data_IF_944787099335
#
_entry.id   IF_944787099335
#
_cell.length_a   1.000
_cell.length_b   1.000
_cell.length_c   1.000
_cell.angle_alpha   90.00
_cell.angle_beta   90.00
_cell.angle_gamma   90.00
#
_symmetry.space_group_name_H-M   'P 1'
#
loop_
_entity.id
_entity.type
_entity.pdbx_description
1 polymer ?
#
# COMPACT_ATOMS: atom_id res chain seq x y z
N UNK A 1 0.98 0.05 19.97
CA UNK A 1 1.34 1.00 20.40
C UNK A 1 2.87 0.42 19.80
N UNK A 2 3.64 1.13 18.60
CA UNK A 2 4.50 0.54 17.87
C UNK A 2 5.33 1.61 17.51
N UNK A 3 5.52 2.80 18.46
CA UNK A 3 5.84 3.95 18.18
C UNK A 3 7.44 4.33 18.74
N UNK A 4 7.77 3.57 19.71
CA UNK A 4 8.64 3.79 20.42
C UNK A 4 10.39 3.45 19.81
N UNK A 5 10.69 2.52 19.20
CA UNK A 5 11.91 2.27 18.45
C UNK A 5 12.00 2.95 17.37
N UNK A 6 11.31 3.04 16.66
CA UNK A 6 10.99 4.02 14.85
C UNK A 6 11.57 5.51 15.34
N UNK A 7 10.97 5.58 16.33
CA UNK A 7 11.55 7.51 16.46
C UNK A 7 12.89 7.35 17.71
N UNK A 8 13.17 7.05 18.14
CA UNK A 8 14.88 7.03 18.97
C UNK A 8 15.59 6.70 17.67
N UNK A 9 15.60 6.00 17.54
CA UNK A 9 16.43 5.70 16.01
C UNK A 9 16.38 6.89 15.19
N UNK A 10 15.09 7.48 15.04
CA UNK A 10 15.68 8.36 14.35
C UNK A 10 16.12 9.97 14.38
N UNK A 11 15.66 10.18 15.92
CA UNK A 11 16.58 11.15 17.12
C UNK A 11 17.63 10.99 17.03
N UNK A 12 18.12 9.92 17.42
CA UNK A 12 19.27 9.68 17.21
C UNK A 12 20.55 9.85 15.96
N UNK A 13 19.93 9.69 14.86
CA UNK A 13 20.31 9.88 13.63
C UNK A 13 20.12 11.50 13.32
N UNK A 14 18.71 12.23 13.64
CA UNK A 14 19.25 13.84 13.28
C UNK A 14 20.12 13.99 14.34
N UNK A 15 20.27 13.80 15.93
CA UNK A 15 21.17 14.19 16.61
C UNK A 15 22.74 14.25 16.18
N UNK A 16 22.97 13.03 15.94
CA UNK A 16 24.27 12.50 14.89
C UNK A 16 24.54 13.15 13.87
N UNK A 17 23.37 13.91 12.83
CA UNK A 17 23.40 14.62 11.91
C UNK A 17 23.87 15.96 11.92
N UNK A 18 23.52 16.54 13.02
CA UNK A 18 23.88 17.86 13.66
C UNK A 18 25.09 17.84 14.47
N UNK A 19 25.92 16.97 14.46
CA UNK A 19 27.05 16.74 15.03
C UNK A 19 27.06 16.92 16.81
N UNK A 20 26.47 16.84 17.44
CA UNK A 20 26.03 16.93 18.77
C UNK A 20 26.77 15.60 19.98
N UNK A 21 27.93 15.90 20.50
CA UNK A 21 28.71 15.14 21.27
C UNK A 21 27.75 14.26 21.90
N UNK A 22 27.82 13.26 21.67
CA UNK A 22 27.17 12.11 22.67
C UNK A 22 25.59 12.02 22.73
N UNK A 23 25.06 11.60 21.41
CA UNK A 23 23.74 11.53 21.47
C UNK A 23 23.15 10.71 22.30
N UNK A 24 23.82 9.65 22.37
CA UNK A 24 22.79 8.53 23.12
C UNK A 24 22.84 8.64 24.53
N UNK A 25 23.20 9.50 25.46
CA UNK A 25 23.38 10.06 26.64
C UNK A 25 21.97 11.23 26.64
N UNK A 26 21.69 12.07 25.51
CA UNK A 26 20.65 12.88 25.04
C UNK A 26 19.30 11.76 25.35
N UNK A 27 19.09 10.81 24.73
CA UNK A 27 18.10 10.04 24.08
C UNK A 27 17.35 9.24 25.73
N UNK A 28 17.75 9.09 26.59
CA UNK A 28 17.80 8.65 28.37
C UNK A 28 16.60 9.82 28.49
N UNK A 29 16.32 10.48 28.14
CA UNK A 29 14.92 11.33 28.46
C UNK A 29 13.75 11.10 27.69
N UNK A 30 13.27 10.89 26.90
CA UNK A 30 12.48 10.47 25.96
C UNK A 30 11.09 9.93 26.65
N UNK A 31 10.11 10.72 26.86
CA UNK A 31 8.72 10.06 27.40
C UNK A 31 7.88 10.52 26.65
N UNK A 32 7.00 9.11 26.13
CA UNK A 32 5.54 9.28 25.56
C UNK A 32 4.50 9.04 26.72
N UNK A 33 3.98 11.02 26.57
CA UNK A 33 3.25 10.87 27.69
C UNK A 33 1.50 11.02 27.07
N UNK A 34 0.40 10.33 27.15
CA UNK A 34 -0.82 10.90 26.48
C UNK A 34 -1.04 10.94 25.37
N UNK A 35 -0.02 10.71 24.48
CA UNK A 35 -0.25 10.58 22.92
C UNK A 35 0.89 12.04 22.61
N UNK A 36 1.52 12.68 23.65
CA UNK A 36 2.45 13.60 23.12
C UNK A 36 4.29 13.44 23.50
N UNK A 37 4.57 13.30 22.74
CA UNK A 37 6.12 12.96 22.74
C UNK A 37 7.30 14.11 23.54
N UNK A 38 7.30 13.53 24.65
CA UNK A 38 8.17 14.86 25.05
C UNK A 38 9.60 14.25 25.54
N UNK A 39 10.43 14.81 24.36
CA UNK A 39 11.88 14.90 24.57
C UNK A 39 12.60 16.22 25.08
N UNK A 40 13.10 15.78 26.28
CA UNK A 40 14.28 16.70 27.06
C UNK A 40 15.62 16.45 26.67
N UNK A 41 16.67 17.46 25.94
CA UNK A 41 17.95 17.89 25.75
C UNK A 41 18.41 18.97 26.51
N UNK A 42 18.92 18.71 27.65
CA UNK A 42 19.59 19.30 28.42
C UNK A 42 21.18 19.99 28.21
N UNK A 43 21.63 19.44 26.65
CA UNK A 43 22.39 20.79 26.30
C UNK A 43 22.51 20.61 24.84
N UNK A 44 22.70 22.08 24.32
CA UNK A 44 22.44 22.09 22.74
C UNK A 44 23.20 23.36 22.74
N UNK A 45 24.33 23.38 21.87
CA UNK A 45 25.13 24.93 21.40
C UNK A 45 24.29 26.13 20.46
N UNK A 46 23.33 25.53 19.78
CA UNK A 46 22.09 26.22 19.18
C UNK A 46 20.73 25.90 19.35
N UNK A 47 19.91 25.60 20.38
CA UNK A 47 18.67 25.59 20.20
C UNK A 47 17.38 25.69 19.34
N UNK A 48 17.78 26.59 18.36
CA UNK A 48 16.64 27.22 17.73
C UNK A 48 16.76 26.03 16.35
N UNK A 49 18.05 26.28 16.07
CA UNK A 49 18.91 25.65 14.61
C UNK A 49 18.37 23.78 14.88
N UNK A 50 18.09 23.32 16.07
CA UNK A 50 18.33 22.05 16.83
C UNK A 50 16.61 22.20 16.35
N UNK A 51 15.29 22.72 16.83
CA UNK A 51 14.44 22.70 16.53
C UNK A 51 13.65 22.80 15.02
N UNK A 52 14.44 23.50 14.26
CA UNK A 52 13.87 24.10 12.96
C UNK A 52 14.09 22.50 12.39
N UNK A 53 15.79 22.01 12.38
CA UNK A 53 15.96 20.75 11.74
C UNK A 53 14.82 19.56 12.27
N UNK A 54 14.63 19.27 13.81
CA UNK A 54 13.73 18.66 13.95
C UNK A 54 12.31 18.79 13.44
N UNK A 55 11.69 20.26 13.23
CA UNK A 55 10.47 20.42 12.65
C UNK A 55 10.47 20.29 11.36
N UNK A 56 11.67 20.26 10.52
CA UNK A 56 11.62 19.97 8.81
C UNK A 56 11.97 18.55 8.79
N UNK A 57 12.27 17.90 9.75
CA UNK A 57 12.23 15.76 9.68
C UNK A 57 10.64 15.59 9.68
N UNK A 58 10.31 15.95 11.07
CA UNK A 58 9.41 15.73 11.40
C UNK A 58 8.03 15.90 10.65
N UNK A 59 8.13 17.13 9.64
CA UNK A 59 7.19 17.63 8.11
C UNK A 59 7.24 16.33 7.17
N UNK A 60 8.09 15.63 7.11
CA UNK A 60 8.64 15.33 5.76
C UNK A 60 8.21 13.55 5.92
N UNK A 61 8.44 12.90 7.39
CA UNK A 61 8.13 11.83 7.40
C UNK A 61 7.31 10.84 8.50
N UNK A 62 5.77 11.39 9.33
CA UNK A 62 5.52 11.72 9.53
C UNK A 62 3.93 12.37 9.79
N UNK A 63 2.79 11.48 9.93
CA UNK A 63 1.61 11.33 9.63
C UNK A 63 0.74 12.85 10.75
N UNK A 64 0.82 12.38 11.93
CA UNK A 64 0.22 13.06 13.13
C UNK A 64 0.46 12.42 14.35
N UNK A 65 1.64 13.76 15.07
CA UNK A 65 1.50 13.40 16.45
C UNK A 65 2.45 15.49 16.85
N UNK A 66 1.86 15.06 18.32
CA UNK A 66 2.16 16.48 19.04
C UNK A 66 3.73 15.80 20.00
N UNK A 67 4.55 17.04 19.70
CA UNK A 67 6.07 17.15 20.17
C UNK A 67 6.32 17.90 21.14
N UNK A 68 6.38 18.38 22.54
CA UNK A 68 7.11 19.03 23.15
C UNK A 68 8.38 18.83 23.35
N UNK A 69 9.39 19.67 22.75
CA UNK A 69 10.99 19.62 23.16
C UNK A 69 11.27 20.43 23.99
N UNK A 70 11.54 19.80 24.88
CA UNK A 70 12.29 20.54 26.20
C UNK A 70 14.05 20.91 26.06
N UNK A 71 14.61 22.05 25.19
CA UNK A 71 15.56 22.00 24.97
C UNK A 71 16.17 23.32 25.67
N UNK A 72 16.77 22.86 26.50
CA UNK A 72 18.26 23.74 27.72
C UNK A 72 17.11 24.89 28.77
N UNK A 73 15.98 24.15 28.98
CA UNK A 73 15.02 24.59 30.16
C UNK A 73 14.05 25.18 29.32
N UNK A 74 14.08 25.47 27.89
CA UNK A 74 12.81 26.11 27.27
C UNK A 74 11.87 25.34 26.42
N UNK A 75 10.80 24.92 26.91
CA UNK A 75 9.69 24.29 26.04
C UNK A 75 9.37 24.92 24.51
N UNK A 76 9.54 23.82 23.46
CA UNK A 76 8.77 24.08 22.34
C UNK A 76 7.74 23.14 21.65
N UNK A 77 6.59 23.98 21.25
CA UNK A 77 5.21 22.81 21.32
C UNK A 77 5.01 22.90 19.81
N UNK A 78 5.68 21.62 18.92
CA UNK A 78 4.98 21.03 17.67
C UNK A 78 4.56 20.83 17.67
N UNK A 79 3.15 21.56 17.22
CA UNK A 79 1.95 20.42 16.83
C UNK A 79 1.92 20.87 15.07
N UNK A 80 1.96 19.14 14.63
CA UNK A 80 2.05 18.63 13.30
C UNK A 80 0.41 18.71 12.63
N UNK A 81 0.02 18.89 11.70
CA UNK A 81 -1.61 18.51 11.08
C UNK A 81 -1.30 17.53 11.22
N UNK A 82 -3.11 16.96 11.95
CA UNK A 82 -3.53 15.45 12.06
C UNK A 82 -3.70 15.10 10.25
N UNK A 83 -3.80 13.90 9.98
CA UNK A 83 -4.20 13.15 8.75
C UNK A 83 -5.67 13.97 7.74
N UNK A 84 -5.91 14.09 9.27
CA UNK A 84 -7.64 14.98 8.97
C UNK A 84 -7.25 16.63 8.10
N UNK A 85 -6.26 17.25 9.01
CA UNK A 85 -5.65 18.80 8.90
C UNK A 85 -4.61 18.61 7.21
N UNK A 86 -4.57 17.44 7.02
CA UNK A 86 -3.42 17.33 5.93
C UNK A 86 -3.96 16.42 4.79
N UNK A 87 -5.65 15.79 4.78
CA UNK A 87 -6.72 15.57 3.82
C UNK A 87 -6.98 17.31 3.53
N UNK A 88 -7.61 18.03 4.21
CA UNK A 88 -7.81 19.45 4.45
C UNK A 88 -6.96 20.36 3.45
N UNK A 89 -5.51 20.01 3.44
CA UNK A 89 -4.32 20.62 2.89
C UNK A 89 -4.24 19.90 1.76
N UNK A 90 -4.51 18.89 1.03
CA UNK A 90 -4.32 18.15 -0.33
C UNK A 90 -4.98 19.09 -1.48
N UNK A 91 -4.27 19.40 -2.11
CA UNK A 91 -4.90 20.65 -3.60
C UNK A 91 -6.45 19.80 -4.15
N UNK A 92 -6.59 18.38 -3.85
CA UNK A 92 -7.81 17.65 -4.56
C UNK A 92 -8.76 18.07 -3.80
N UNK A 93 -8.68 17.56 -2.20
CA UNK A 93 -9.68 17.90 -1.57
C UNK A 93 -10.40 19.81 -0.88
N UNK A 94 -9.07 20.65 -1.57
CA UNK A 94 -9.22 22.06 -1.34
C UNK A 94 -10.03 22.17 -2.68
N UNK A 95 -9.44 21.75 -3.73
CA UNK A 95 -10.35 22.11 -5.15
C UNK A 95 -11.95 21.20 -4.86
N UNK A 96 -11.88 20.44 -4.05
CA UNK A 96 -13.44 19.81 -4.07
C UNK A 96 -14.31 20.31 -3.14
N UNK A 97 -13.76 21.13 -2.11
CA UNK A 97 -14.27 22.07 -1.05
C UNK A 97 -14.98 23.12 -1.69
N UNK A 98 -14.43 24.23 -2.59
CA UNK A 98 -14.54 24.91 -2.95
C UNK A 98 -15.65 24.84 -3.93
N UNK A 99 -15.84 24.01 -4.81
CA UNK A 99 -16.82 23.66 -5.47
C UNK A 99 -18.30 23.32 -4.98
N UNK A 100 -18.26 22.85 -3.43
CA UNK A 100 -19.54 22.56 -2.65
C UNK A 100 -20.12 23.89 -2.37
N UNK A 101 -19.06 25.00 -1.44
CA UNK A 101 -19.44 25.81 -1.01
C UNK A 101 -20.21 26.98 -2.24
N UNK A 102 -19.59 27.10 -3.57
CA UNK A 102 -20.18 27.31 -4.82
C UNK A 102 -21.64 26.73 -5.08
N UNK A 103 -21.72 25.66 -4.82
CA UNK A 103 -23.19 24.61 -4.56
C UNK A 103 -23.91 25.28 -4.25
N UNK A 104 -23.47 25.09 -2.78
CA UNK A 104 -24.52 25.69 -1.45
C UNK A 104 -24.88 27.13 -1.51
N UNK A 105 -23.95 28.12 -2.24
CA UNK A 105 -24.34 29.13 -2.10
C UNK A 105 -25.06 29.76 -3.42
N UNK A 106 -25.16 28.78 -4.66
CA UNK A 106 -26.23 28.84 -5.55
C UNK A 106 -27.12 28.01 -5.23
N UNK A 107 -27.69 26.80 -4.75
CA UNK A 107 -29.04 26.26 -4.10
C UNK A 107 -29.39 27.23 -3.31
N UNK A 108 -28.94 28.18 -2.45
CA UNK A 108 -29.77 28.85 -1.45
C UNK A 108 -30.48 30.02 -2.18
N UNK A 109 -29.98 30.45 -2.89
CA UNK A 109 -30.38 31.61 -3.71
C UNK A 109 -31.84 31.65 -4.28
N UNK A 110 -32.63 30.18 -4.94
CA UNK A 110 -33.42 30.09 -4.98
C UNK A 110 -34.52 30.13 -4.19
N UNK A 111 -34.16 29.84 -2.84
CA UNK A 111 -35.43 29.63 -1.26
C UNK A 111 -35.06 30.84 -1.23
N UNK A 112 -33.78 31.97 -1.31
CA UNK A 112 -34.17 32.83 -0.93
C UNK A 112 -35.82 33.76 -1.58
N UNK A 113 -35.46 33.33 -3.20
CA UNK A 113 -36.15 33.91 -3.73
C UNK A 113 -37.89 34.07 -4.17
N UNK A 114 -38.00 32.18 -3.58
CA UNK A 114 -39.32 31.93 -3.57
C UNK A 114 -39.68 31.91 -1.88
N UNK A 115 -39.12 32.41 -0.77
CA UNK A 115 -39.31 32.96 0.31
C UNK A 115 -39.91 34.29 0.30
N UNK A 116 -39.09 35.11 -0.20
CA UNK A 116 -39.17 36.59 -1.14
C UNK A 116 -40.93 36.40 -1.47
N UNK A 117 -40.80 35.86 -2.47
CA UNK A 117 -42.03 36.13 -3.07
C UNK A 117 -43.29 35.70 -2.62
N UNK A 118 -43.22 34.38 -1.49
CA UNK A 118 -44.07 33.78 -0.89
C UNK A 118 -44.31 34.98 -0.20
N UNK A 119 -43.32 35.83 0.71
CA UNK A 119 -43.91 36.82 1.75
C UNK A 119 -44.51 38.37 1.00
N UNK A 120 -43.87 38.50 0.12
CA UNK A 120 -44.69 39.65 -1.09
C UNK A 120 -45.57 39.91 -1.82
N UNK A 121 -46.15 38.37 -1.87
CA UNK A 121 -47.37 37.69 -3.17
C UNK A 121 -48.97 37.62 -2.22
N UNK A 122 -49.48 38.78 -2.25
CA UNK A 122 -50.83 38.24 -1.59
C UNK A 122 -51.78 37.39 -2.79
N UNK A 123 -51.11 36.16 -3.22
CA UNK A 123 -51.76 35.05 -4.05
C UNK A 123 -52.62 33.85 -2.70
N UNK A 124 -53.36 33.98 -3.32
CA UNK A 124 -54.61 32.77 -2.67
C UNK A 124 -53.56 31.41 -2.89
N UNK A 125 -53.84 30.65 -1.40
CA UNK A 125 -52.91 29.41 -0.89
C UNK A 125 -53.47 28.55 -2.13
N UNK A 126 -54.43 28.42 -2.83
CA UNK A 126 -54.92 27.41 -3.50
C UNK A 126 -54.49 27.43 -5.03
N UNK A 127 -54.53 28.31 -5.87
CA UNK A 127 -53.80 28.47 -6.79
C UNK A 127 -52.18 27.81 -6.88
N UNK A 128 -51.47 28.44 -6.25
CA UNK A 128 -50.36 27.90 -5.76
C UNK A 128 -49.79 26.46 -6.00
N UNK A 129 -50.61 25.58 -5.62
CA UNK A 129 -50.31 24.03 -4.81
C UNK A 129 -50.89 23.61 -6.27
N UNK A 130 -51.55 23.92 -6.96
CA UNK A 130 -51.51 23.10 -8.48
C UNK A 130 -50.54 23.37 -9.35
N UNK A 131 -50.24 24.27 -9.73
CA UNK A 131 -48.66 24.55 -10.46
C UNK A 131 -47.24 23.93 -9.67
N UNK A 132 -47.39 24.07 -8.57
CA UNK A 132 -46.11 23.64 -7.55
C UNK A 132 -46.31 22.44 -7.84
N UNK A 133 -47.40 21.52 -8.11
CA UNK A 133 -47.21 19.77 -7.84
C UNK A 133 -47.11 19.72 -9.41
N UNK A 134 -47.43 20.27 -10.50
CA UNK A 134 -46.63 19.87 -11.36
C UNK A 134 -45.27 20.14 -11.52
N UNK A 135 -44.45 21.74 -11.09
CA UNK A 135 -42.89 21.65 -10.94
C UNK A 135 -42.32 20.84 -10.39
N UNK A 136 -43.18 20.49 -9.46
CA UNK A 136 -43.19 19.35 -8.15
C UNK A 136 -42.54 17.79 -9.10
N UNK A 137 -42.90 17.81 -10.29
CA UNK A 137 -43.65 16.31 -11.06
C UNK A 137 -42.24 16.58 -12.32
N UNK A 138 -42.48 17.50 -13.10
CA UNK A 138 -41.09 17.79 -13.40
C UNK A 138 -39.83 17.39 -13.03
N UNK A 139 -39.60 17.65 -11.73
CA UNK A 139 -38.27 17.64 -10.89
C UNK A 139 -38.25 15.90 -10.26
N UNK A 140 -39.14 16.09 -10.50
CA UNK A 140 -38.95 14.01 -10.23
C UNK A 140 -38.61 13.43 -10.93
N UNK A 141 -39.27 13.57 -12.31
CA UNK A 141 -38.34 13.00 -13.45
C UNK A 141 -37.13 13.23 -13.76
N UNK A 142 -36.96 14.81 -13.98
CA UNK A 142 -35.17 15.19 -13.67
C UNK A 142 -34.52 14.45 -12.98
N UNK A 143 -34.21 13.91 -11.79
CA UNK A 143 -33.87 13.62 -10.76
C UNK A 143 -33.98 12.02 -11.01
N UNK A 144 -35.22 11.68 -11.58
CA UNK A 144 -35.12 10.05 -12.10
C UNK A 144 -34.19 9.65 -13.42
N UNK A 145 -34.28 10.86 -14.40
CA UNK A 145 -33.44 10.55 -15.17
C UNK A 145 -31.55 10.97 -15.11
N UNK A 146 -31.54 11.58 -14.28
CA UNK A 146 -30.00 11.93 -13.65
C UNK A 146 -29.66 10.55 -13.31
N UNK A 147 -30.59 10.48 -12.01
CA UNK A 147 -30.22 9.02 -11.64
C UNK A 147 -29.84 7.72 -12.72
N UNK A 148 -30.87 7.51 -13.65
CA UNK A 148 -30.31 6.74 -14.35
C UNK A 148 -29.22 6.84 -15.27
N UNK A 149 -28.58 7.91 -15.50
CA UNK A 149 -27.12 8.51 -16.25
C UNK A 149 -26.39 8.05 -15.50
N UNK A 150 -26.45 8.18 -14.21
CA UNK A 150 -25.10 8.25 -13.01
C UNK A 150 -25.15 6.69 -13.13
N UNK A 151 -26.13 6.34 -12.98
CA UNK A 151 -26.16 4.33 -12.37
C UNK A 151 -25.37 3.97 -13.52
N UNK A 152 -25.83 3.97 -14.78
CA UNK A 152 -25.84 3.81 -16.22
C UNK A 152 -23.65 3.92 -16.35
N UNK A 153 -23.62 5.16 -16.11
CA UNK A 153 -22.13 5.27 -15.91
C UNK A 153 -21.22 4.72 -14.89
N UNK A 154 -21.69 4.51 -13.65
CA UNK A 154 -21.34 3.42 -12.36
C UNK A 154 -21.15 2.44 -13.10
N UNK A 155 -22.32 1.61 -13.81
CA UNK A 155 -22.24 0.21 -13.94
C UNK A 155 -21.19 0.02 -15.50
N UNK A 156 -20.97 1.09 -16.57
CA UNK A 156 -19.99 1.09 -17.40
C UNK A 156 -18.87 1.07 -16.95
N UNK A 157 -18.30 1.41 -15.55
CA UNK A 157 -17.22 1.84 -15.55
C UNK A 157 -16.75 0.50 -14.29
N UNK A 158 -17.68 -0.20 -13.60
CA UNK A 158 -17.70 -1.12 -12.77
C UNK A 158 -17.30 -2.37 -13.60
N UNK A 159 -18.16 -2.61 -15.16
CA UNK A 159 -17.64 -3.76 -16.20
C UNK A 159 -16.12 -3.12 -16.54
N UNK A 160 -16.00 -2.11 -17.01
CA UNK A 160 -14.83 -2.01 -17.34
C UNK A 160 -13.31 -2.01 -16.86
N UNK A 161 -13.42 -1.61 -14.95
CA UNK A 161 -12.70 -1.85 -14.05
C UNK A 161 -12.40 -3.58 -13.80
N UNK A 162 -13.40 -4.46 -13.93
CA UNK A 162 -13.76 -5.79 -13.53
C UNK A 162 -13.07 -6.59 -15.04
N UNK A 163 -13.39 -5.89 -16.06
CA UNK A 163 -12.81 -6.17 -17.20
C UNK A 163 -11.03 -6.20 -17.12
N UNK A 164 -11.10 -5.38 -17.50
CA UNK A 164 -9.34 -4.75 -17.14
C UNK A 164 -8.46 -5.29 -16.16
N UNK A 165 -9.15 -5.51 -14.86
CA UNK A 165 -8.63 -6.44 -13.63
C UNK A 165 -8.50 -8.81 -14.14
N UNK A 166 -9.55 -8.75 -15.15
CA UNK A 166 -9.79 -9.69 -16.11
C UNK A 166 -9.00 -9.92 -16.84
N UNK A 167 -8.23 -8.84 -17.36
CA UNK A 167 -7.21 -9.16 -18.31
C UNK A 167 -6.16 -9.27 -17.97
N UNK A 168 -5.90 -8.18 -16.63
CA UNK A 168 -4.05 -8.42 -15.66
C UNK A 168 -4.00 -9.38 -14.99
N UNK A 169 -5.50 -10.45 -14.78
CA UNK A 169 -5.44 -12.04 -14.39
C UNK A 169 -4.40 -13.16 -14.84
N UNK A 170 -4.53 -12.74 -16.09
CA UNK A 170 -3.49 -13.43 -17.30
C UNK A 170 -1.82 -13.51 -16.92
N UNK A 171 -1.70 -12.29 -17.07
CA UNK A 171 0.05 -11.96 -16.77
C UNK A 171 0.51 -12.28 -15.39
N UNK A 172 -0.44 -12.01 -14.74
CA UNK A 172 -0.40 -12.50 -12.92
C UNK A 172 -0.26 -13.61 -12.93
N UNK A 173 -1.35 -14.76 -13.47
CA UNK A 173 -1.21 -16.24 -13.58
C UNK A 173 0.23 -16.76 -14.22
N UNK A 174 0.59 -16.10 -15.18
CA UNK A 174 2.06 -16.40 -15.73
C UNK A 174 3.07 -16.12 -15.33
N UNK A 175 3.34 -14.92 -14.31
CA UNK A 175 4.39 -14.64 -13.21
C UNK A 175 4.56 -15.56 -12.14
N UNK A 176 3.17 -15.69 -11.46
CA UNK A 176 3.18 -16.42 -10.64
C UNK A 176 3.26 -18.25 -10.33
N UNK A 177 2.97 -18.85 -11.89
CA UNK A 177 3.67 -19.82 -12.38
C UNK A 177 5.01 -19.77 -12.69
N UNK A 178 5.82 -19.03 -12.84
CA UNK A 178 7.28 -18.72 -12.86
C UNK A 178 7.73 -18.52 -11.85
N UNK A 179 7.15 -17.96 -10.97
CA UNK A 179 7.26 -17.68 -9.46
C UNK A 179 7.38 -19.01 -8.62
N UNK A 180 6.53 -19.94 -8.86
CA UNK A 180 6.07 -20.91 -8.15
C UNK A 180 7.28 -21.97 -8.47
N UNK A 181 7.59 -22.10 -10.24
CA UNK A 181 8.58 -22.77 -10.55
C UNK A 181 10.04 -22.65 -10.12
N UNK A 182 10.27 -21.18 -9.90
CA UNK A 182 11.80 -21.13 -8.97
C UNK A 182 11.23 -21.01 -7.64
N UNK A 183 10.56 -21.24 -6.79
CA UNK A 183 9.88 -21.91 -5.56
C UNK A 183 10.38 -23.42 -5.45
N UNK A 184 10.08 -24.16 -6.38
CA UNK A 184 10.59 -25.89 -6.31
C UNK A 184 12.06 -25.79 -7.15
N UNK A 185 12.79 -24.82 -7.78
CA UNK A 185 14.20 -24.98 -7.89
C UNK A 185 14.54 -25.01 -6.40
N UNK A 186 14.47 -24.06 -5.36
CA UNK A 186 14.72 -23.21 -4.55
C UNK A 186 14.74 -24.55 -3.57
N UNK A 187 13.15 -25.00 -3.36
CA UNK A 187 13.20 -26.53 -2.86
C UNK A 187 13.94 -27.72 -2.93
N UNK A 188 14.19 -27.94 -4.16
CA UNK A 188 15.00 -28.97 -4.75
C UNK A 188 16.84 -28.45 -4.17
N UNK A 189 17.10 -27.52 -4.68
CA UNK A 189 18.60 -26.72 -3.58
C UNK A 189 18.38 -27.38 -2.14
N UNK A 190 17.45 -26.67 -1.01
CA UNK A 190 17.34 -26.98 0.14
C UNK A 190 17.64 -28.34 0.86
N UNK A 191 16.22 -29.14 0.64
CA UNK A 191 16.34 -30.65 1.16
C UNK A 191 17.12 -31.62 0.32
N UNK A 192 18.10 -31.05 -0.32
CA UNK A 192 19.12 -32.00 -0.37
C UNK A 192 20.41 -31.51 0.09
N UNK A 193 21.02 -32.71 0.84
CA UNK A 193 22.43 -32.26 1.52
C UNK A 193 24.00 -31.84 0.46
N UNK A 194 23.31 -32.80 -0.58
CA UNK A 194 24.41 -32.84 -1.68
C UNK A 194 24.86 -31.86 -2.76
N UNK A 195 23.68 -31.05 -2.81
CA UNK A 195 24.27 -29.56 -3.44
C UNK A 195 25.70 -29.04 -2.64
N UNK A 196 25.25 -29.31 -1.52
CA UNK A 196 26.31 -28.78 -0.74
C UNK A 196 27.56 -30.00 -0.81
N UNK A 197 29.06 -28.81 -1.15
CA UNK A 197 30.15 -30.07 -0.78
C UNK A 197 30.27 -30.70 0.52
N UNK A 198 29.89 -29.64 1.70
CA UNK A 198 29.81 -30.25 2.95
C UNK A 198 28.38 -30.76 3.71
N UNK A 199 28.12 -32.29 3.81
CA UNK A 199 27.00 -32.41 3.98
C UNK A 199 26.60 -32.11 5.75
N UNK A 200 27.28 -31.29 6.43
CA UNK A 200 27.78 -30.96 7.80
C UNK A 200 26.75 -30.01 7.82
N UNK A 201 27.59 -28.69 6.42
CA UNK A 201 26.79 -28.04 6.50
C UNK A 201 24.70 -27.88 5.98
N UNK A 202 24.27 -28.23 5.76
CA UNK A 202 23.06 -28.76 5.28
C UNK A 202 22.19 -28.77 6.60
N UNK A 203 22.70 -29.69 7.03
CA UNK A 203 22.02 -30.43 8.48
C UNK A 203 22.45 -29.08 9.39
N UNK A 204 23.09 -28.53 9.82
CA UNK A 204 23.76 -27.58 10.63
C UNK A 204 22.65 -26.29 9.83
N UNK A 205 22.40 -25.42 9.09
CA UNK A 205 21.92 -24.51 8.31
C UNK A 205 20.13 -24.99 8.52
N UNK A 206 19.92 -26.67 7.92
CA UNK A 206 18.18 -26.41 8.48
C UNK A 206 17.73 -26.73 10.06
N UNK A 207 18.63 -26.83 11.14
CA UNK A 207 18.70 -26.39 12.42
C UNK A 207 18.41 -25.16 12.91
N UNK A 208 19.26 -24.54 11.57
CA UNK A 208 18.86 -22.66 12.10
C UNK A 208 17.76 -22.22 11.25
N UNK A 209 16.87 -22.87 10.11
CA UNK A 209 15.86 -22.14 9.66
C UNK A 209 14.57 -21.89 10.30
N UNK A 210 14.12 -23.32 11.46
CA UNK A 210 13.77 -22.89 12.53
C UNK A 210 13.71 -21.73 13.93
N UNK A 211 14.60 -21.31 13.83
CA UNK A 211 15.09 -20.38 14.92
C UNK A 211 15.48 -18.77 13.79
N UNK A 212 15.95 -18.38 12.98
CA UNK A 212 16.20 -17.17 12.34
C UNK A 212 15.34 -17.41 11.01
N UNK A 213 14.86 -16.18 10.72
CA UNK A 213 14.88 -15.96 9.52
C UNK A 213 15.65 -14.96 8.83
N UNK A 214 15.79 -15.03 7.07
CA UNK A 214 16.49 -14.45 6.30
C UNK A 214 16.40 -13.35 6.55
N UNK A 215 15.36 -12.37 6.47
CA UNK A 215 14.84 -11.19 6.73
C UNK A 215 15.30 -10.46 8.11
N UNK A 216 15.18 -11.35 9.21
CA UNK A 216 15.99 -11.29 10.41
C UNK A 216 17.59 -11.33 10.33
N UNK A 217 17.83 -12.19 9.17
CA UNK A 217 19.77 -12.15 9.71
C UNK A 217 19.94 -10.89 8.55
N UNK A 218 19.32 -10.50 7.80
CA UNK A 218 19.80 -9.33 6.88
C UNK A 218 19.62 -7.73 7.56
N UNK A 219 18.34 -7.98 8.37
CA UNK A 219 17.99 -6.43 9.04
C UNK A 219 18.52 -6.93 10.39
N UNK A 220 19.30 -7.55 10.74
CA UNK A 220 20.21 -7.65 12.52
C UNK A 220 20.69 -6.49 12.54
N UNK A 221 21.92 -5.63 11.68
CA UNK A 221 22.82 -4.71 11.45
C UNK A 221 21.96 -3.05 11.82
N UNK A 222 21.13 -3.37 11.26
CA UNK A 222 19.96 -2.43 11.66
C UNK A 222 18.82 -2.13 12.19
N UNK A 223 18.54 -3.38 13.11
CA UNK A 223 17.81 -3.56 14.44
C UNK A 223 18.37 -3.44 15.37
N UNK A 224 17.26 -2.76 16.64
CA UNK A 224 18.28 -2.26 18.06
C UNK A 224 17.54 -3.52 18.86
N UNK A 225 17.37 -4.55 17.99
CA UNK A 225 16.75 -5.91 19.22
C UNK A 225 18.33 -6.63 19.59
N UNK A 226 18.81 -5.91 21.19
CA UNK A 226 19.88 -6.50 21.17
C UNK A 226 19.46 -8.63 21.46
N UNK A 227 18.40 -8.61 21.69
CA UNK A 227 17.96 -10.07 21.87
C UNK A 227 18.36 -10.76 20.43
N UNK A 228 17.94 -10.71 19.36
CA UNK A 228 18.37 -10.70 17.86
C UNK A 228 19.66 -10.09 17.68
N UNK A 229 20.45 -9.38 17.89
CA UNK A 229 21.71 -9.67 17.51
C UNK A 229 22.65 -10.29 18.44
N UNK A 230 22.47 -10.98 19.67
CA UNK A 230 22.90 -12.18 20.37
C UNK A 230 22.25 -13.48 19.79
N UNK A 231 21.31 -13.80 19.21
CA UNK A 231 20.92 -14.64 18.89
C UNK A 231 21.29 -15.00 17.62
N UNK A 232 21.28 -13.98 16.39
CA UNK A 232 22.45 -13.89 15.46
C UNK A 232 23.73 -14.39 15.41
N UNK A 233 24.35 -13.24 16.25
CA UNK A 233 25.93 -13.59 16.47
C UNK A 233 26.41 -14.97 17.24
N UNK A 234 25.57 -15.42 17.99
CA UNK A 234 25.82 -17.08 18.54
C UNK A 234 25.33 -18.04 17.64
N UNK A 235 24.78 -17.87 16.42
CA UNK A 235 24.83 -19.03 15.65
C UNK A 235 25.47 -18.70 14.53
N UNK A 236 26.15 -17.61 13.90
CA UNK A 236 27.08 -16.98 13.02
C UNK A 236 28.69 -17.55 13.61
N UNK A 237 28.98 -17.80 14.87
CA UNK A 237 30.01 -17.50 15.83
C UNK A 237 29.92 -19.39 16.05
N UNK A 238 28.68 -19.82 16.45
CA UNK A 238 28.90 -21.32 16.36
C UNK A 238 29.13 -21.92 15.46
N UNK A 239 28.67 -21.25 13.85
CA UNK A 239 29.23 -22.03 12.71
C UNK A 239 30.57 -22.29 12.35
N UNK A 240 31.21 -23.24 12.04
CA UNK A 240 32.46 -23.49 11.33
C UNK A 240 31.85 -23.15 10.13
N UNK A 241 31.09 -21.94 9.58
CA UNK A 241 30.70 -22.06 8.36
C UNK A 241 30.52 -20.64 7.41
N UNK A 242 30.87 -20.69 6.16
CA UNK A 242 30.68 -18.81 6.00
C UNK A 242 29.49 -18.67 6.22
N UNK A 243 28.89 -17.01 7.03
CA UNK A 243 27.82 -16.65 7.29
C UNK A 243 27.33 -16.47 5.48
N UNK A 244 27.85 -15.91 4.65
CA UNK A 244 27.15 -15.79 3.22
C UNK A 244 26.55 -17.02 3.12
N UNK A 245 27.27 -17.99 3.04
CA UNK A 245 26.47 -19.53 2.47
C UNK A 245 25.08 -19.89 3.27
N UNK A 246 25.23 -19.44 4.50
CA UNK A 246 24.67 -19.53 5.76
C UNK A 246 22.79 -18.75 5.33
N UNK A 247 23.45 -17.07 5.31
CA UNK A 247 22.14 -16.48 4.20
C UNK A 247 21.74 -16.69 3.23
N UNK A 248 22.56 -17.59 2.02
CA UNK A 248 22.20 -17.79 0.80
C UNK A 248 20.99 -18.80 0.97
N UNK A 249 21.15 -20.34 1.89
CA UNK A 249 20.49 -20.90 2.44
C UNK A 249 19.29 -20.35 3.30
N UNK A 250 19.40 -19.74 4.10
CA UNK A 250 17.93 -19.13 4.21
C UNK A 250 17.50 -18.32 3.96
N UNK A 251 17.71 -17.41 2.42
CA UNK A 251 17.07 -17.63 1.41
C UNK A 251 16.48 -17.89 0.41
N UNK A 252 17.09 -19.35 -0.01
CA UNK A 252 16.20 -19.62 -0.42
C UNK A 252 15.33 -20.56 0.14
N UNK A 253 15.56 -20.55 1.86
CA UNK A 253 14.37 -21.35 2.77
C UNK A 253 13.10 -20.24 2.26
N UNK A 254 13.46 -18.76 2.26
CA UNK A 254 12.34 -17.95 2.14
C UNK A 254 11.38 -17.98 1.30
N UNK A 255 11.70 -18.98 0.19
CA UNK A 255 10.75 -19.02 -0.75
C UNK A 255 10.19 -20.66 -0.43
N UNK A 256 10.71 -21.29 0.08
CA UNK A 256 9.75 -22.41 0.47
C UNK A 256 9.91 -22.54 2.53
N UNK A 257 8.61 -22.87 3.08
CA UNK A 257 8.58 -22.89 4.32
C UNK A 257 7.47 -23.85 4.69
N UNK A 258 8.38 -25.07 5.17
CA UNK A 258 7.50 -26.46 5.38
C UNK A 258 6.08 -26.01 6.93
N UNK A 259 4.81 -26.14 6.16
CA UNK A 259 4.09 -26.13 7.44
C UNK A 259 3.41 -24.34 7.01
N UNK A 260 4.21 -23.16 6.45
CA UNK A 260 3.98 -22.45 6.11
C UNK A 260 2.62 -22.19 5.00
N UNK A 261 2.51 -20.79 4.48
CA UNK A 261 1.69 -20.74 3.22
C UNK A 261 2.52 -21.40 1.70
N UNK A 262 3.12 -22.47 2.20
CA UNK A 262 3.39 -23.53 0.99
C UNK A 262 1.48 -24.25 0.50
N UNK A 263 2.04 -23.99 -0.69
CA UNK A 263 0.42 -24.30 -1.62
C UNK A 263 0.70 -25.71 -1.62
N UNK A 264 -0.54 -26.62 -1.62
CA UNK A 264 -0.47 -28.07 -2.45
C UNK A 264 -0.05 -28.49 -3.20
N UNK A 265 0.39 -27.55 -4.19
CA UNK A 265 1.36 -27.77 -5.84
C UNK A 265 2.81 -27.71 -5.54
N UNK A 266 3.02 -27.70 -4.66
CA UNK A 266 4.35 -27.43 -3.98
C UNK A 266 5.45 -29.14 -4.75
N UNK A 267 4.45 -29.81 -4.42
CA UNK A 267 4.85 -31.26 -4.38
C UNK A 267 4.19 -31.82 -6.39
N UNK A 268 3.54 -31.22 -6.91
CA UNK A 268 2.48 -31.69 -8.06
C UNK A 268 3.35 -31.35 -9.31
N UNK A 269 3.28 -32.29 -10.16
CA UNK A 269 4.29 -32.13 -11.53
C UNK A 269 3.68 -31.56 -12.57
N UNK A 270 2.77 -30.92 -12.47
CA UNK A 270 1.86 -29.83 -12.92
C UNK A 270 2.43 -28.55 -12.36
N UNK A 271 1.72 -27.56 -13.44
CA UNK A 271 1.76 -26.04 -13.34
C UNK A 271 0.69 -25.55 -12.54
N UNK A 272 1.32 -24.82 -11.21
CA UNK A 272 0.36 -24.50 -10.13
C UNK A 272 -0.18 -23.22 -10.40
N UNK A 273 -1.37 -23.28 -11.26
CA UNK A 273 -2.50 -22.42 -11.31
C UNK A 273 -2.77 -21.34 -10.62
N UNK A 274 -1.62 -20.81 -9.61
CA UNK A 274 -2.28 -20.39 -8.34
C UNK A 274 -1.35 -18.35 -8.75
N UNK A 275 -2.35 -17.76 -7.65
CA UNK A 275 -2.27 -16.27 -7.49
C UNK A 275 -1.44 -16.14 -6.30
N UNK A 276 -0.90 -15.49 -6.23
CA UNK A 276 -0.09 -15.24 -4.85
C UNK A 276 -0.48 -13.59 -4.66
N UNK A 277 -0.85 -13.16 -3.34
CA UNK A 277 -1.50 -11.98 -2.83
C UNK A 277 -0.47 -11.36 -2.30
N UNK A 278 -0.47 -9.74 -2.38
CA UNK A 278 0.23 -9.01 -2.34
C UNK A 278 0.85 -9.03 -0.72
N UNK A 279 0.35 -9.89 -0.20
CA UNK A 279 0.98 -9.91 1.57
C UNK A 279 1.98 -11.01 1.55
N UNK A 280 1.47 -12.27 0.56
CA UNK A 280 2.96 -13.42 0.27
C UNK A 280 4.40 -12.30 -0.55
N UNK A 281 3.99 -11.77 -1.57
CA UNK A 281 4.78 -11.54 -2.08
C UNK A 281 5.73 -10.25 -1.28
N UNK A 282 5.31 -9.66 -0.22
CA UNK A 282 6.20 -8.82 0.49
C UNK A 282 7.14 -9.78 1.01
N UNK A 283 7.13 -11.12 1.16
CA UNK A 283 8.13 -12.02 1.84
C UNK A 283 9.51 -12.05 1.37
N UNK A 284 9.54 -11.48 -0.28
CA UNK A 284 10.58 -11.80 -1.07
C UNK A 284 10.79 -10.16 -1.83
N UNK A 285 10.24 -9.31 -1.09
CA UNK A 285 11.14 -7.67 -0.79
C UNK A 285 11.92 -8.05 -1.61
N UNK A 286 12.68 -8.44 -0.32
CA UNK A 286 14.29 -8.31 -0.02
C UNK A 286 15.13 -9.23 -1.09
N UNK A 287 14.73 -10.27 -2.13
CA UNK A 287 15.11 -10.71 -3.09
C UNK A 287 15.16 -9.93 -4.22
N UNK A 288 14.58 -8.67 -4.32
CA UNK A 288 14.66 -8.08 -5.72
C UNK A 288 15.95 -6.94 -5.23
N UNK A 289 16.33 -6.42 -3.60
CA UNK A 289 17.42 -5.71 -3.25
C UNK A 289 18.61 -6.55 -3.19
N UNK A 290 18.32 -7.45 -2.84
CA UNK A 290 19.67 -8.49 -1.97
C UNK A 290 19.62 -9.72 -2.66
N UNK A 291 20.24 -10.09 -4.05
CA UNK A 291 20.08 -11.25 -4.19
C UNK A 291 21.31 -12.32 -4.18
N UNK A 292 21.37 -13.38 -3.45
CA UNK A 292 22.63 -13.77 -2.68
C UNK A 292 23.03 -15.16 -3.63
N UNK A 293 22.15 -15.70 -4.53
CA UNK A 293 21.95 -16.33 -6.02
C UNK A 293 23.15 -15.70 -6.93
N UNK A 294 23.22 -14.45 -7.35
CA UNK A 294 23.63 -13.59 -8.01
C UNK A 294 24.56 -13.32 -7.45
N UNK A 295 24.98 -13.11 -6.31
CA UNK A 295 26.59 -12.83 -5.27
C UNK A 295 27.23 -13.91 -4.86
N UNK A 296 26.59 -14.67 -4.84
CA UNK A 296 27.66 -16.41 -4.86
C UNK A 296 28.16 -16.44 -6.21
N UNK A 297 27.66 -16.72 -6.90
CA UNK A 297 27.53 -17.81 -8.46
C UNK A 297 28.06 -16.79 -9.78
N UNK A 298 27.67 -15.31 -9.37
CA UNK A 298 28.70 -14.53 -10.36
C UNK A 298 29.63 -13.61 -9.48
N UNK A 299 29.07 -12.91 -8.18
CA UNK A 299 30.63 -11.76 -8.11
C UNK A 299 31.08 -11.94 -7.19
N UNK A 300 31.01 -13.39 -6.36
CA UNK A 300 32.08 -14.15 -5.68
C UNK A 300 31.93 -15.47 -6.23
N UNK A 301 32.31 -15.73 -7.48
CA UNK A 301 32.15 -17.28 -7.50
C UNK A 301 32.89 -17.90 -7.63
N UNK A 302 34.55 -17.21 -7.31
CA UNK A 302 35.94 -17.93 -7.17
C UNK A 302 36.05 -18.47 -5.48
N UNK A 303 35.40 -17.91 -4.62
CA UNK A 303 35.35 -18.04 -3.64
C UNK A 303 34.54 -18.76 -2.85
N UNK A 304 33.00 -19.34 -3.55
CA UNK A 304 32.12 -20.11 -3.31
C UNK A 304 31.51 -21.62 -4.37
N UNK A 305 32.04 -21.21 -5.13
CA UNK A 305 32.19 -22.40 -6.55
C UNK A 305 32.41 -23.84 -6.26
N UNK A 306 33.31 -23.88 -4.91
CA UNK A 306 33.96 -25.40 -4.65
C UNK A 306 32.60 -25.78 -3.18
N UNK A 307 32.34 -24.95 -2.94
CA UNK A 307 30.93 -25.71 -1.93
C UNK A 307 29.66 -25.94 -2.74
N UNK A 308 29.95 -25.91 -3.73
CA UNK A 308 28.54 -26.75 -4.41
C UNK A 308 29.22 -28.00 -5.30
N UNK A 309 28.06 -28.87 -5.12
CA UNK A 309 28.81 -30.01 -6.78
C UNK A 309 27.64 -30.25 -7.07
N UNK A 310 27.63 -29.76 -8.67
CA UNK A 310 26.95 -29.51 -9.87
C UNK A 310 26.86 -30.85 -10.75
N UNK A 311 27.80 -31.85 -10.12
CA UNK A 311 28.35 -32.80 -11.40
C UNK A 311 26.66 -33.81 -10.25
N UNK A 312 26.22 -34.12 -9.66
CA UNK A 312 25.35 -35.14 -8.98
C UNK A 312 24.23 -35.00 -9.98
N UNK A 313 24.12 -36.29 -11.17
CA UNK A 313 22.88 -35.94 -12.08
C UNK A 313 21.26 -36.32 -11.00
N UNK A 314 21.75 -37.00 -10.46
CA UNK A 314 20.60 -37.00 -9.67
C UNK A 314 19.12 -35.93 -8.99
N UNK A 315 19.40 -34.66 -8.82
CA UNK A 315 18.90 -33.70 -8.41
C UNK A 315 19.31 -32.78 -9.97
N UNK A 316 19.91 -32.73 -10.86
CA UNK A 316 20.25 -31.79 -12.13
C UNK A 316 18.66 -32.07 -13.03
N UNK A 317 18.18 -33.23 -12.77
CA UNK A 317 16.51 -33.29 -13.26
C UNK A 317 15.18 -32.80 -12.76
N UNK A 318 15.65 -32.90 -11.75
CA UNK A 318 13.80 -31.57 -10.92
C UNK A 318 14.31 -30.15 -11.29
N UNK A 319 15.71 -29.66 -11.06
CA UNK A 319 16.19 -28.57 -11.10
C UNK A 319 15.89 -28.05 -12.80
N UNK A 320 16.47 -28.77 -14.10
CA UNK A 320 16.19 -28.33 -14.76
C UNK A 320 14.76 -28.57 -15.36
N UNK A 321 14.22 -29.72 -14.88
CA UNK A 321 12.82 -29.59 -15.16
C UNK A 321 11.72 -28.61 -14.97
N UNK A 322 11.99 -27.90 -13.79
CA UNK A 322 11.65 -26.72 -13.05
C UNK A 322 11.84 -25.47 -14.39
N UNK A 323 13.06 -25.63 -14.44
CA UNK A 323 13.70 -24.44 -15.58
C UNK A 323 12.74 -24.28 -16.80
N UNK A 324 13.03 -25.18 -17.38
CA UNK A 324 12.07 -25.68 -18.52
C UNK A 324 10.42 -25.29 -18.78
N UNK A 325 10.13 -25.37 -17.10
CA UNK A 325 8.11 -24.93 -17.06
C UNK A 325 8.47 -23.58 -16.78
N UNK A 326 9.49 -22.96 -16.36
CA UNK A 326 9.18 -21.62 -15.71
C UNK A 326 9.81 -20.88 -16.92
N UNK A 327 10.49 -20.54 -18.02
CA UNK A 327 10.25 -20.35 -19.43
C UNK A 327 10.84 -21.53 -20.35
N UNK A 328 9.56 -22.64 -20.91
CA UNK A 328 9.99 -23.11 -22.14
C UNK A 328 11.05 -22.95 -23.38
N UNK A 329 11.00 -21.74 -23.88
CA UNK A 329 11.90 -21.18 -24.97
C UNK A 329 13.15 -20.49 -24.13
N UNK A 330 13.12 -19.75 -23.52
CA UNK A 330 14.72 -20.08 -22.78
C UNK A 330 15.41 -20.74 -22.30
N UNK A 331 14.84 -21.48 -21.33
CA UNK A 331 15.39 -22.72 -20.67
C UNK A 331 15.48 -24.45 -21.25
N UNK A 332 15.14 -24.36 -22.96
CA UNK A 332 14.68 -25.31 -23.38
C UNK A 332 15.52 -26.18 -23.35
N UNK A 333 17.23 -25.92 -23.79
CA UNK A 333 18.25 -27.11 -23.75
C UNK A 333 19.48 -26.60 -22.47
N UNK A 334 18.73 -26.12 -21.32
CA UNK A 334 19.59 -25.76 -20.40
C UNK A 334 19.94 -27.17 -19.80
N UNK A 335 21.29 -26.93 -18.99
CA UNK A 335 21.63 -28.23 -18.03
C UNK A 335 21.92 -27.37 -17.13
N UNK A 336 21.68 -28.47 -15.67
CA UNK A 336 21.94 -28.43 -14.71
C UNK A 336 23.82 -27.67 -14.19
N UNK A 337 23.63 -26.29 -13.82
CA UNK A 337 24.68 -25.53 -13.45
C UNK A 337 24.68 -24.78 -13.12
N UNK A 338 25.55 -23.60 -12.43
CA UNK A 338 25.56 -22.17 -11.52
C UNK A 338 25.27 -21.46 -12.26
N UNK A 339 25.33 -21.37 -13.86
CA UNK A 339 25.19 -19.77 -14.65
C UNK A 339 23.50 -20.25 -14.90
N UNK A 340 22.79 -21.47 -14.87
CA UNK A 340 21.06 -21.78 -15.01
C UNK A 340 20.87 -21.34 -13.99
N UNK A 341 21.33 -21.70 -12.37
CA UNK A 341 20.81 -21.38 -11.22
C UNK A 341 20.94 -19.46 -11.40
N UNK A 342 21.84 -18.93 -11.82
CA UNK A 342 22.08 -17.71 -11.98
C UNK A 342 20.73 -16.97 -12.82
N UNK A 343 20.89 -17.02 -13.72
CA UNK A 343 19.91 -16.64 -15.13
C UNK A 343 18.68 -17.09 -14.51
N UNK A 344 18.29 -18.28 -14.03
CA UNK A 344 16.64 -17.94 -13.44
C UNK A 344 16.77 -16.76 -12.00
N UNK A 345 17.68 -17.40 -11.40
CA UNK A 345 17.68 -16.03 -10.04
C UNK A 345 17.29 -14.09 -10.57
N UNK A 346 18.30 -14.11 -11.75
CA UNK A 346 18.25 -13.00 -12.46
C UNK A 346 16.84 -12.65 -13.28
N UNK A 347 16.29 -13.04 -13.78
CA UNK A 347 14.76 -12.75 -14.32
C UNK A 347 14.08 -13.29 -13.45
N UNK A 348 14.16 -13.67 -12.29
CA UNK A 348 13.20 -13.43 -11.09
C UNK A 348 13.16 -12.30 -10.42
N UNK A 349 14.13 -12.23 -10.04
CA UNK A 349 14.82 -10.42 -9.54
C UNK A 349 14.36 -9.37 -10.37
N UNK A 350 14.79 -9.30 -11.51
CA UNK A 350 14.66 -8.19 -12.34
C UNK A 350 13.15 -8.15 -13.21
N UNK A 351 12.24 -9.50 -13.72
CA UNK A 351 11.06 -9.36 -14.45
C UNK A 351 10.22 -10.08 -13.41
N UNK A 352 10.28 -11.23 -12.65
CA UNK A 352 9.06 -11.80 -12.05
C UNK A 352 8.41 -11.19 -10.88
N UNK A 353 9.17 -11.30 -10.24
CA UNK A 353 9.06 -10.30 -8.96
C UNK A 353 8.63 -8.86 -9.03
N UNK A 354 9.38 -8.16 -9.39
CA UNK A 354 8.57 -6.37 -9.69
C UNK A 354 7.00 -6.69 -10.55
N UNK A 355 7.06 -7.60 -11.60
CA UNK A 355 5.85 -7.21 -12.52
C UNK A 355 4.54 -7.55 -12.03
N UNK A 356 4.82 -9.27 -11.33
CA UNK A 356 4.07 -9.51 -10.24
C UNK A 356 3.49 -8.57 -9.55
N UNK A 357 4.50 -8.44 -8.97
CA UNK A 357 3.82 -7.62 -7.34
C UNK A 357 3.65 -6.32 -7.58
N UNK A 358 3.72 -5.75 -8.92
CA UNK A 358 3.17 -4.37 -9.28
C UNK A 358 1.29 -4.56 -10.02
N UNK A 359 1.46 -6.02 -10.56
CA UNK A 359 0.04 -6.39 -11.28
C UNK A 359 -0.48 -6.90 -10.34
N UNK A 360 -0.23 -7.54 -9.33
CA UNK A 360 -1.55 -7.79 -7.81
C UNK A 360 -1.57 -7.10 -7.09
N UNK A 361 -0.36 -5.83 -6.64
CA UNK A 361 -0.80 -4.94 -6.09
C UNK A 361 -2.38 -3.98 -6.49
N UNK A 362 -2.21 -3.91 -7.93
CA UNK A 362 -3.64 -2.71 -9.12
C UNK A 362 -4.28 -3.76 -8.70
N UNK A 363 -4.67 -5.20 -9.15
CA UNK A 363 -5.48 -6.13 -8.83
C UNK A 363 -6.34 -5.88 -7.59
N UNK A 364 -5.69 -5.86 -6.60
CA UNK A 364 -6.23 -5.93 -5.32
C UNK A 364 -6.66 -4.71 -4.58
N UNK A 365 -6.16 -3.58 -5.47
CA UNK A 365 -6.55 -2.43 -4.76
C UNK A 365 -7.89 -2.10 -5.11
N UNK A 366 -8.54 -1.73 -4.18
CA UNK A 366 -10.52 -1.23 -4.31
C UNK A 366 -10.18 -0.58 -5.58
N UNK A 367 -11.62 0.32 -4.93
CA UNK A 367 -12.69 0.83 -5.93
C UNK A 367 -12.15 1.92 -5.87
N UNK A 368 -11.74 2.72 -7.32
CA UNK A 368 -11.33 4.16 -7.33
C UNK A 368 -12.28 5.42 -6.48
N UNK A 369 -11.52 5.97 -5.67
CA UNK A 369 -11.48 7.17 -5.01
C UNK A 369 -13.63 7.54 -5.52
N UNK A 370 -12.77 7.97 -6.65
CA UNK A 370 -13.62 9.07 -7.86
C UNK A 370 -15.41 8.16 -8.24
N UNK A 371 -14.82 6.50 -8.34
CA UNK A 371 -15.51 5.64 -8.13
C UNK A 371 -17.08 6.13 -6.49
N UNK A 372 -16.26 5.76 -5.63
CA UNK A 372 -16.87 5.67 -4.24
C UNK A 372 -17.82 7.41 -4.08
N UNK A 373 -17.14 8.49 -4.73
CA UNK A 373 -17.63 9.61 -4.49
C UNK A 373 -19.11 9.76 -5.55
N UNK A 374 -18.81 9.06 -6.44
CA UNK A 374 -20.07 9.41 -7.49
C UNK A 374 -21.26 8.10 -7.13
N UNK A 375 -20.88 7.23 -6.06
CA UNK A 375 -21.93 6.38 -5.26
C UNK A 375 -22.38 6.81 -4.31
N UNK A 376 -21.88 8.04 -3.63
CA UNK A 376 -22.29 9.09 -2.37
C UNK A 376 -23.23 10.12 -3.41
N UNK A 377 -23.23 10.54 -3.94
CA UNK A 377 -23.74 11.67 -4.66
C UNK A 377 -25.14 10.76 -5.34
N UNK A 378 -24.89 9.96 -6.13
CA UNK A 378 -26.01 9.12 -6.41
C UNK A 378 -27.16 8.72 -5.01
N UNK A 379 -26.62 8.50 -3.91
CA UNK A 379 -27.30 7.96 -2.55
C UNK A 379 -27.81 8.89 -2.25
N UNK A 380 -27.38 9.87 -2.37
CA UNK A 380 -27.43 11.31 -2.19
C UNK A 380 -29.39 12.11 -2.95
N UNK A 381 -28.78 11.68 -4.33
CA UNK A 381 -30.00 12.55 -5.18
C UNK A 381 -31.01 11.41 -5.05
N UNK A 382 -30.85 10.23 -4.76
CA UNK A 382 -31.76 9.21 -4.82
C UNK A 382 -32.98 9.30 -3.33
N UNK A 383 -31.91 9.68 -2.09
CA UNK A 383 -32.84 9.78 -1.08
C UNK A 383 -33.14 11.04 -1.23
N UNK A 384 -32.68 12.12 -1.35
CA UNK A 384 -33.70 13.20 -1.08
C UNK A 384 -34.35 13.45 -2.28
N UNK A 385 -33.97 13.45 -3.71
CA UNK A 385 -34.75 13.71 -4.88
C UNK A 385 -36.35 12.89 -5.23
N UNK A 386 -36.13 11.52 -4.73
CA UNK A 386 -37.06 10.44 -4.82
C UNK A 386 -37.57 10.29 -3.57
N UNK A 387 -36.94 9.34 -2.30
CA UNK A 387 -37.22 8.48 -1.29
C UNK A 387 -37.98 9.81 -0.51
N UNK A 388 -37.44 10.52 0.01
CA UNK A 388 -37.77 11.65 1.14
C UNK A 388 -38.87 12.16 0.65
N UNK A 389 -38.98 12.96 -0.80
CA UNK A 389 -39.98 13.41 -1.18
C UNK A 389 -41.31 12.60 -1.33
N UNK A 390 -41.38 11.22 -1.88
CA UNK A 390 -42.09 10.84 -1.74
C UNK A 390 -42.70 9.88 -0.42
N UNK A 391 -41.93 9.90 0.03
CA UNK A 391 -42.73 9.68 1.53
C UNK A 391 -43.05 10.38 2.52
N UNK A 392 -42.57 11.84 2.55
CA UNK A 392 -43.56 12.81 3.19
C UNK A 392 -44.54 13.36 2.33
N UNK A 393 -44.67 13.21 0.87
CA UNK A 393 -45.83 13.46 0.39
C UNK A 393 -47.15 12.48 0.42
N UNK A 394 -47.00 11.12 0.98
CA UNK A 394 -47.75 10.08 1.26
C UNK A 394 -48.19 10.79 3.13
N UNK A 395 -47.65 11.25 3.43
CA UNK A 395 -48.00 11.07 5.30
C UNK A 395 -48.35 12.57 6.02
N UNK A 396 -47.49 14.08 5.10
CA UNK A 396 -47.83 15.07 5.27
C UNK A 396 -47.05 15.80 4.15
N UNK A 397 -48.12 16.38 3.07
CA UNK A 397 -47.78 17.23 2.06
C UNK A 397 -47.70 18.22 2.16
N UNK A 398 -46.18 18.62 2.66
CA UNK A 398 -45.38 19.74 2.83
C UNK A 398 -45.17 20.70 2.05
N UNK A 399 -45.39 22.16 1.66
CA UNK A 399 -44.46 22.37 0.48
C UNK A 399 -42.61 22.91 0.61
N UNK A 400 -42.46 22.97 2.24
CA UNK A 400 -41.36 23.24 2.33
C UNK A 400 -40.32 21.82 2.22
N UNK A 401 -40.81 20.56 2.05
CA UNK A 401 -40.25 19.51 2.13
C UNK A 401 -39.44 19.11 0.46
N UNK A 402 -40.81 19.45 -0.20
CA UNK A 402 -40.36 19.73 -1.74
C UNK A 402 -39.59 20.42 -1.90
N UNK A 403 -39.12 21.70 -1.46
CA UNK A 403 -38.38 22.47 -1.45
C UNK A 403 -37.05 22.09 -1.05
N UNK A 404 -36.92 21.56 0.02
CA UNK A 404 -35.94 20.84 0.36
C UNK A 404 -35.25 19.83 -0.06
N UNK A 405 -36.20 18.98 -0.75
CA UNK A 405 -35.61 17.85 -1.53
C UNK A 405 -34.69 18.66 -3.00
N UNK A 406 -35.72 19.65 -3.54
CA UNK A 406 -35.13 20.34 -4.78
C UNK A 406 -34.04 20.76 -4.26
N UNK A 407 -34.05 21.81 -3.08
CA UNK A 407 -32.15 22.30 -2.85
C UNK A 407 -31.28 21.07 -2.90
N UNK A 408 -31.07 20.31 -2.25
CA UNK A 408 -30.36 19.12 -1.87
C UNK A 408 -29.98 18.38 -2.89
N UNK A 409 -30.81 18.21 -3.94
CA UNK A 409 -30.58 17.99 -4.99
C UNK A 409 -29.95 18.55 -6.71
N UNK A 410 -30.36 19.98 -6.30
CA UNK A 410 -30.05 20.80 -7.03
C UNK A 410 -28.22 20.80 -6.69
N UNK A 411 -28.22 21.12 -5.34
CA UNK A 411 -26.55 21.34 -4.60
C UNK A 411 -25.36 20.21 -5.68
N UNK A 412 -26.48 18.84 -4.87
CA UNK A 412 -25.57 18.06 -5.74
C UNK A 412 -24.98 18.06 -6.97
N UNK A 413 -25.53 18.24 -7.87
CA UNK A 413 -25.90 18.94 -9.11
C UNK A 413 -24.98 19.35 -9.82
N UNK A 414 -24.83 20.79 -9.00
CA UNK A 414 -24.12 21.71 -9.27
C UNK A 414 -22.58 21.06 -8.86
N UNK A 415 -22.48 20.76 -7.55
CA UNK A 415 -21.02 20.22 -6.94
C UNK A 415 -20.72 18.96 -8.10
N UNK A 416 -21.30 17.87 -8.62
CA UNK A 416 -20.97 17.08 -9.59
C UNK A 416 -20.38 18.00 -11.06
N UNK A 417 -20.93 18.98 -11.67
CA UNK A 417 -20.67 19.43 -12.73
C UNK A 417 -19.35 20.66 -12.52
N UNK A 418 -19.29 21.22 -11.19
CA UNK A 418 -18.33 22.33 -11.27
C UNK A 418 -17.20 20.98 -10.62
N UNK A 419 -17.25 20.34 -10.07
CA UNK A 419 -16.21 19.05 -9.95
C UNK A 419 -15.91 18.14 -10.83
N UNK A 420 -16.33 17.84 -11.69
CA UNK A 420 -16.24 16.75 -13.10
C UNK A 420 -14.98 17.23 -13.72
N UNK A 421 -14.62 18.46 -13.74
CA UNK A 421 -13.72 19.16 -14.55
C UNK A 421 -12.37 18.70 -14.01
N UNK A 422 -12.02 18.60 -12.66
CA UNK A 422 -11.15 18.38 -11.52
C UNK A 422 -11.20 16.87 -11.16
N UNK A 423 -12.29 16.42 -11.29
CA UNK A 423 -11.81 15.14 -11.45
C UNK A 423 -11.41 14.00 -12.84
N UNK A 424 -11.84 14.93 -13.69
CA UNK A 424 -11.40 14.88 -15.00
C UNK A 424 -10.08 15.03 -15.62
N UNK A 425 -9.43 15.89 -15.18
CA UNK A 425 -8.29 16.67 -14.68
C UNK A 425 -7.09 15.47 -14.04
N UNK A 426 -8.08 14.86 -12.99
CA UNK A 426 -7.36 13.55 -11.82
C UNK A 426 -7.19 12.38 -12.52
N UNK A 427 -7.86 12.00 -13.15
CA UNK A 427 -7.90 10.85 -14.11
C UNK A 427 -7.30 10.93 -15.80
N UNK A 428 -6.76 11.90 -16.06
CA UNK A 428 -6.09 12.41 -17.23
C UNK A 428 -4.49 12.20 -17.31
N UNK A 429 -4.38 13.29 -16.08
CA UNK A 429 -2.74 13.44 -15.55
C UNK A 429 -2.32 12.19 -14.78
N UNK A 430 -2.13 10.79 -14.86
CA UNK A 430 -0.68 10.01 -13.79
C UNK A 430 -0.26 10.86 -12.91
N UNK A 431 -0.27 10.99 -11.20
CA UNK A 431 0.09 11.69 -10.65
C UNK A 431 1.51 10.55 -10.16
N UNK A 432 2.25 11.29 -10.64
CA UNK A 432 3.86 10.55 -10.21
C UNK A 432 3.58 10.26 -8.40
N UNK A 433 3.32 11.20 -8.11
CA UNK A 433 3.45 10.79 -6.17
C UNK A 433 2.46 9.77 -6.15
N UNK A 434 1.52 9.66 -7.01
CA UNK A 434 0.02 8.18 -6.19
C UNK A 434 0.05 7.12 -7.21
N UNK A 435 0.34 7.06 -8.47
CA UNK A 435 0.43 6.10 -9.00
C UNK A 435 1.56 5.31 -9.12
N UNK A 436 2.59 5.63 -8.69
CA UNK A 436 4.01 5.22 -8.69
C UNK A 436 4.80 4.24 -7.72
N UNK A 437 4.02 4.45 -6.71
CA UNK A 437 4.80 4.12 -5.45
C UNK A 437 4.34 2.91 -4.70
#
# INVERSE_FOLDING_TARGET
>A
MIIDVTLTNLLFKILSDLNIDNPAGLLKNLVVKKGVLIVKIDTASNPKKLVDAIDSYFKSNYQSFKVNLTIAGKTYKLRYPSFKDRLLQTPFMMQLSMPFYWAILVSCLPLLTTAFCLKFSDISITDLDHEAKEISNYYVNICFLLSTLIITYLITKVVAIKQEKNNRIVAIRDYSNQLTEFRRICRNLIYDPSLFTAPNFARYARGITSKITFQELENFNSSNDEDLHLKVKNYIVDSNFSEILLKLYLQLHSFYIEGGYNPPFMLATHSANYIYSSKELKMWELFTENNLIWYVFDNERGNYENHFDFSNQAHAKPVVSSAKRFDRKKYKDAKYSSDLLLDISMDVQNEVLPNLTTLVKKNEEGLPFVFKYFIFCFAIIVLFGVVVKNFFDLFYPTPFIDLLSIMVTMMVLIHIFVSLKFILRGELYMSRKTDYL
#
